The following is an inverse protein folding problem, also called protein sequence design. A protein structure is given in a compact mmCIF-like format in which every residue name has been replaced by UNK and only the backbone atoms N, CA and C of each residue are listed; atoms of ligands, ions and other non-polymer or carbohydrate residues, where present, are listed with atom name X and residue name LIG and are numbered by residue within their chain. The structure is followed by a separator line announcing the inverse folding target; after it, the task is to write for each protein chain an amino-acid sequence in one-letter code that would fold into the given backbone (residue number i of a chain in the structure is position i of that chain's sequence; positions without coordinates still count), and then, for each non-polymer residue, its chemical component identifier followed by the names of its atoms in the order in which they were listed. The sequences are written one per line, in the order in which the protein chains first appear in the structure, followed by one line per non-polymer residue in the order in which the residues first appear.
data_IF_889988786478
#
_entry.id   IF_889988786478
#
_cell.length_a   1.000
_cell.length_b   1.000
_cell.length_c   1.000
_cell.angle_alpha   90.00
_cell.angle_beta   90.00
_cell.angle_gamma   90.00
#
_symmetry.space_group_name_H-M   'P 1'
#
loop_
_entity.id
_entity.type
_entity.pdbx_description
1 polymer ?
#
# COMPACT_ATOMS: atom_id res chain seq x y z
N UNK A 1 62.68 -1.96 44.62
CA UNK A 1 62.65 -0.51 44.90
C UNK A 1 61.82 0.31 44.01
N UNK A 2 60.95 0.77 44.41
CA UNK A 2 59.83 1.10 43.90
C UNK A 2 60.27 2.89 43.62
N UNK A 3 60.18 3.02 42.14
CA UNK A 3 60.08 4.74 41.57
C UNK A 3 58.55 4.71 41.89
N UNK A 4 58.36 5.63 42.66
CA UNK A 4 56.58 6.70 43.03
C UNK A 4 56.83 7.72 41.99
N UNK A 5 56.53 7.49 40.70
CA UNK A 5 56.83 8.82 39.61
C UNK A 5 55.25 9.46 40.60
N UNK A 6 55.63 10.32 41.45
CA UNK A 6 54.66 11.25 41.84
C UNK A 6 54.53 12.61 40.91
N UNK A 7 53.50 12.02 39.47
CA UNK A 7 53.95 13.11 38.74
C UNK A 7 51.88 13.80 39.07
N UNK A 8 52.24 15.08 40.24
CA UNK A 8 51.47 15.67 41.18
C UNK A 8 50.76 16.16 39.98
N UNK A 9 49.07 16.08 40.26
CA UNK A 9 48.25 16.49 38.92
C UNK A 9 47.93 18.13 39.86
N UNK A 10 48.77 19.32 38.56
CA UNK A 10 48.55 19.95 38.93
C UNK A 10 47.30 20.86 38.97
N UNK A 11 46.40 20.80 39.44
CA UNK A 11 44.91 21.58 40.14
C UNK A 11 45.50 23.21 39.65
N UNK A 12 45.48 23.77 38.09
CA UNK A 12 46.04 24.91 37.68
C UNK A 12 44.25 25.77 37.92
N UNK A 13 44.10 26.04 38.95
CA UNK A 13 42.85 26.86 39.35
C UNK A 13 42.84 28.19 38.95
N UNK A 14 42.34 28.34 37.42
CA UNK A 14 42.34 30.00 36.94
C UNK A 14 41.41 30.79 37.65
N UNK A 15 40.93 31.74 38.58
CA UNK A 15 40.29 32.28 39.25
C UNK A 15 40.45 33.34 37.91
N UNK A 16 38.93 34.11 37.84
CA UNK A 16 38.25 34.69 37.06
C UNK A 16 37.48 36.10 38.06
N UNK A 17 37.33 37.07 37.20
CA UNK A 17 37.00 38.41 38.33
C UNK A 17 35.34 37.42 38.72
N UNK A 18 35.43 38.13 40.26
CA UNK A 18 33.91 37.55 40.85
C UNK A 18 32.61 37.67 40.21
N UNK A 19 32.71 38.69 39.25
CA UNK A 19 31.02 38.71 38.99
C UNK A 19 31.06 37.38 37.53
N UNK A 20 32.18 37.14 36.83
CA UNK A 20 32.38 36.29 35.94
C UNK A 20 32.48 34.89 36.50
N UNK A 21 33.15 34.89 37.68
CA UNK A 21 33.14 33.47 38.03
C UNK A 21 31.54 33.40 38.55
N UNK A 22 30.67 34.20 39.20
CA UNK A 22 29.45 34.13 39.52
C UNK A 22 28.59 33.72 38.27
N UNK A 23 28.64 34.16 36.88
CA UNK A 23 28.09 33.87 35.77
C UNK A 23 28.39 32.37 35.47
N UNK A 24 29.51 32.19 35.64
CA UNK A 24 29.88 30.86 35.11
C UNK A 24 29.49 29.33 36.05
N UNK A 25 29.28 29.97 37.29
CA UNK A 25 28.69 29.11 38.30
C UNK A 25 26.99 29.00 38.05
N UNK A 26 26.79 30.22 37.97
CA UNK A 26 24.65 30.74 37.22
C UNK A 26 24.84 29.53 35.54
N UNK A 27 25.89 29.56 35.12
CA UNK A 27 25.78 28.65 33.76
C UNK A 27 25.56 27.09 33.95
N UNK A 28 26.51 26.83 34.58
CA UNK A 28 26.66 25.66 35.18
C UNK A 28 25.57 24.66 35.80
N UNK A 29 25.31 25.72 37.16
CA UNK A 29 24.51 25.10 37.70
C UNK A 29 22.60 25.01 36.71
N UNK A 30 22.88 25.99 35.80
CA UNK A 30 21.35 26.18 35.10
C UNK A 30 21.36 24.93 34.45
N UNK A 31 22.52 24.34 33.11
CA UNK A 31 22.81 23.42 32.40
C UNK A 31 22.63 22.09 33.20
N UNK A 32 23.38 21.73 34.36
CA UNK A 32 22.54 21.05 35.24
C UNK A 32 21.49 20.58 35.41
N UNK A 33 20.96 21.43 35.86
CA UNK A 33 19.33 21.40 35.67
C UNK A 33 18.59 21.26 34.71
N UNK A 34 19.15 21.57 33.70
CA UNK A 34 18.52 21.31 32.32
C UNK A 34 18.70 19.74 32.12
N UNK A 35 19.98 19.69 32.42
CA UNK A 35 20.11 18.03 32.02
C UNK A 35 19.27 16.77 33.06
N UNK A 36 19.29 17.31 34.27
CA UNK A 36 18.45 16.33 35.32
C UNK A 36 17.19 16.51 34.84
N UNK A 37 16.44 17.67 34.38
CA UNK A 37 15.09 17.49 34.05
C UNK A 37 14.65 16.98 31.97
N UNK A 38 15.66 16.55 31.60
CA UNK A 38 15.89 16.18 30.11
C UNK A 38 16.25 14.82 29.69
N UNK A 39 16.80 14.41 30.82
CA UNK A 39 17.76 12.60 30.72
C UNK A 39 16.38 11.41 31.09
N UNK A 40 15.47 12.01 31.63
CA UNK A 40 14.05 10.80 31.56
C UNK A 40 13.36 11.65 30.79
N UNK A 41 13.35 12.48 30.12
CA UNK A 41 12.13 12.97 29.34
C UNK A 41 12.42 12.90 27.75
N UNK A 42 12.00 12.02 27.01
CA UNK A 42 12.35 11.67 25.67
C UNK A 42 11.18 12.26 24.92
N UNK A 43 11.74 13.21 23.82
CA UNK A 43 10.49 13.71 22.87
C UNK A 43 10.13 12.37 21.59
N UNK A 44 10.76 10.88 21.83
CA UNK A 44 10.50 10.08 21.39
C UNK A 44 9.80 8.95 22.18
N UNK A 45 9.67 9.37 23.32
CA UNK A 45 9.00 8.18 24.34
C UNK A 45 7.91 7.86 24.08
N UNK A 46 6.69 8.19 23.43
CA UNK A 46 5.55 8.66 23.30
C UNK A 46 5.14 8.01 21.94
N UNK A 47 6.41 7.82 21.15
CA UNK A 47 6.09 7.36 19.84
C UNK A 47 5.97 5.52 19.52
N UNK A 48 4.54 5.26 19.84
CA UNK A 48 4.02 4.15 19.32
C UNK A 48 5.02 3.32 17.46
N UNK A 49 5.17 2.14 17.51
CA UNK A 49 5.48 1.61 16.41
C UNK A 49 4.69 2.00 15.52
N UNK A 50 4.43 2.08 14.50
CA UNK A 50 3.22 1.69 13.25
C UNK A 50 3.44 0.47 12.57
N UNK A 51 3.14 -1.04 13.26
CA UNK A 51 2.47 -1.76 12.28
C UNK A 51 1.52 -1.42 11.49
N UNK A 52 2.95 -1.75 9.80
CA UNK A 52 2.27 -1.94 8.79
C UNK A 52 1.24 -2.56 8.35
N UNK A 53 1.23 -3.95 8.64
CA UNK A 53 0.29 -5.09 8.63
C UNK A 53 -0.76 -4.60 9.45
N UNK A 54 -0.92 -4.03 10.48
CA UNK A 54 -2.37 -3.43 10.91
C UNK A 54 -2.65 -2.34 10.28
N UNK A 55 -2.13 -1.24 9.85
CA UNK A 55 -2.66 -0.07 8.98
C UNK A 55 -2.85 -0.73 7.72
N UNK A 56 -2.48 -1.63 7.31
CA UNK A 56 -3.12 -2.09 5.93
C UNK A 56 -4.08 -3.06 5.65
N UNK A 57 -4.08 -3.65 7.03
CA UNK A 57 -4.98 -4.90 6.66
C UNK A 57 -6.02 -4.48 8.21
N UNK A 58 -6.01 -3.81 9.01
CA UNK A 58 -6.45 -3.75 10.57
C UNK A 58 -7.59 -2.88 10.74
N UNK A 59 -7.73 -1.50 10.28
CA UNK A 59 -8.40 -0.70 9.95
C UNK A 59 -9.91 -0.63 9.58
N UNK A 60 -11.03 -1.11 10.21
CA UNK A 60 -12.86 -1.33 9.29
C UNK A 60 -13.18 -2.49 8.55
N UNK A 61 -12.55 -3.44 7.62
CA UNK A 61 -12.40 -4.55 7.27
C UNK A 61 -11.02 -5.22 7.12
N UNK A 62 -11.09 -6.05 8.16
CA UNK A 62 -9.51 -6.82 8.07
C UNK A 62 -9.55 -7.84 6.33
N UNK A 63 -8.35 -7.89 5.80
CA UNK A 63 -8.25 -8.27 4.12
C UNK A 63 -8.83 -10.12 4.57
N UNK A 64 -8.86 -10.90 5.56
CA UNK A 64 -9.70 -11.67 6.28
C UNK A 64 -11.08 -11.80 6.23
N UNK A 65 -11.81 -10.54 6.54
CA UNK A 65 -13.13 -10.10 6.43
C UNK A 65 -13.51 -9.96 4.61
N UNK A 66 -12.41 -10.25 4.23
CA UNK A 66 -12.68 -10.44 2.53
C UNK A 66 -11.92 -11.51 2.25
N UNK A 67 -12.70 -12.78 2.42
CA UNK A 67 -12.12 -14.48 2.18
C UNK A 67 -11.74 -14.00 0.68
N UNK A 68 -12.45 -13.07 -0.13
CA UNK A 68 -12.33 -12.50 -1.75
C UNK A 68 -11.53 -12.15 -1.63
N UNK A 69 -10.34 -11.74 -0.88
CA UNK A 69 -8.80 -11.21 -1.83
C UNK A 69 -8.16 -12.23 -1.92
N UNK A 70 -7.78 -13.27 -0.85
CA UNK A 70 -6.30 -14.21 -0.57
C UNK A 70 -7.07 -15.30 -0.80
N UNK A 71 -7.99 -15.85 -0.67
CA UNK A 71 -8.40 -17.23 -0.88
C UNK A 71 -9.42 -16.99 -2.33
N UNK A 72 -10.06 -15.81 -2.67
CA UNK A 72 -10.20 -15.37 -3.81
C UNK A 72 -9.13 -15.65 -5.00
N UNK A 73 -7.74 -14.84 -4.29
CA UNK A 73 -7.04 -14.59 -5.86
C UNK A 73 -6.11 -16.51 -5.70
N UNK A 74 -6.05 -16.91 -4.66
CA UNK A 74 -5.43 -18.17 -4.61
C UNK A 74 -6.35 -19.43 -5.53
N UNK A 75 -7.74 -19.33 -5.22
CA UNK A 75 -8.69 -20.15 -5.73
C UNK A 75 -9.03 -19.66 -7.09
N UNK A 76 -9.34 -18.43 -7.39
CA UNK A 76 -9.72 -17.95 -8.49
C UNK A 76 -8.23 -17.86 -9.24
N UNK A 77 -7.55 -17.97 -8.94
CA UNK A 77 -6.15 -18.21 -10.18
C UNK A 77 -5.94 -19.60 -10.72
N UNK A 78 -6.33 -20.66 -9.22
CA UNK A 78 -6.17 -21.97 -9.65
C UNK A 78 -7.86 -22.56 -10.53
N UNK A 79 -8.82 -21.41 -10.65
CA UNK A 79 -10.08 -21.90 -11.07
C UNK A 79 -10.16 -21.11 -12.47
N UNK A 80 -9.38 -20.52 -12.90
CA UNK A 80 -9.73 -19.19 -13.84
C UNK A 80 -9.38 -20.04 -15.02
N UNK A 81 -10.43 -21.19 -15.54
CA UNK A 81 -10.56 -21.80 -16.54
C UNK A 81 -10.96 -20.73 -17.68
N UNK A 82 -10.22 -20.51 -18.79
CA UNK A 82 -10.72 -19.73 -19.95
C UNK A 82 -11.71 -20.17 -20.75
N UNK A 83 -11.70 -21.77 -20.94
CA UNK A 83 -12.15 -22.61 -21.57
C UNK A 83 -13.90 -23.14 -20.85
N UNK A 84 -13.71 -23.01 -19.38
CA UNK A 84 -15.02 -23.37 -18.59
C UNK A 84 -15.84 -22.14 -18.84
N UNK A 85 -15.50 -21.01 -18.80
CA UNK A 85 -15.96 -19.56 -18.67
C UNK A 85 -16.67 -19.09 -20.23
N UNK A 86 -15.84 -19.86 -21.07
CA UNK A 86 -16.10 -19.54 -22.29
C UNK A 86 -17.76 -20.44 -22.15
N UNK A 87 -17.42 -21.65 -22.30
CA UNK A 87 -18.68 -22.75 -21.95
C UNK A 87 -19.86 -22.58 -21.22
N UNK A 88 -19.55 -21.95 -19.97
CA UNK A 88 -20.56 -21.44 -19.28
C UNK A 88 -21.27 -20.27 -19.52
N UNK A 89 -20.37 -19.37 -20.47
CA UNK A 89 -21.29 -18.03 -21.06
C UNK A 89 -21.73 -18.05 -22.21
N UNK A 90 -21.58 -19.36 -23.32
CA UNK A 90 -22.27 -19.93 -24.34
C UNK A 90 -23.01 -20.46 -23.82
N UNK A 91 -23.20 -21.70 -23.10
CA UNK A 91 -24.08 -22.12 -22.44
C UNK A 91 -25.74 -21.06 -22.38
N UNK A 92 -25.09 -20.68 -21.47
CA UNK A 92 -26.33 -19.26 -21.20
C UNK A 92 -26.77 -18.62 -22.26
N UNK A 93 -25.97 -18.30 -22.93
CA UNK A 93 -26.64 -17.32 -24.11
C UNK A 93 -27.25 -18.32 -25.48
N UNK A 94 -27.05 -19.30 -25.55
CA UNK A 94 -27.22 -20.40 -26.43
C UNK A 94 -29.02 -20.83 -25.87
N UNK A 95 -28.69 -21.44 -24.75
CA UNK A 95 -29.82 -22.49 -23.91
C UNK A 95 -30.75 -21.33 -23.57
N UNK A 96 -30.60 -20.10 -23.48
CA UNK A 96 -31.60 -19.08 -23.37
C UNK A 96 -33.06 -19.30 -23.74
N UNK A 97 -34.10 -19.45 -22.28
CA UNK A 97 -35.45 -19.98 -22.91
C UNK A 97 -36.07 -18.84 -23.94
N UNK A 98 -35.49 -16.99 -24.13
CA UNK A 98 -35.97 -17.07 -25.23
C UNK A 98 -35.35 -17.16 -26.16
N UNK A 99 -34.89 -17.97 -26.77
CA UNK A 99 -33.90 -18.22 -27.90
C UNK A 99 -35.33 -19.56 -28.32
N UNK A 100 -35.27 -20.62 -27.41
CA UNK A 100 -35.98 -21.43 -27.77
C UNK A 100 -37.59 -20.95 -28.40
N UNK A 101 -38.07 -20.15 -27.26
CA UNK A 101 -39.29 -19.57 -27.43
C UNK A 101 -39.19 -18.36 -29.05
N UNK A 102 -38.44 -17.98 -29.14
CA UNK A 102 -38.38 -17.24 -30.55
C UNK A 102 -37.81 -18.36 -31.63
N UNK A 103 -37.56 -19.55 -31.84
CA UNK A 103 -37.18 -20.56 -32.49
C UNK A 103 -38.77 -21.56 -32.88
N UNK A 104 -39.25 -21.43 -31.44
CA UNK A 104 -40.62 -22.15 -31.55
C UNK A 104 -41.54 -21.47 -32.17
N UNK A 105 -41.68 -20.32 -32.07
CA UNK A 105 -42.61 -18.81 -32.92
C UNK A 105 -42.44 -19.17 -34.29
N UNK A 106 -41.07 -18.95 -34.61
CA UNK A 106 -40.66 -19.29 -35.62
C UNK A 106 -40.94 -20.52 -36.66
N UNK A 107 -41.31 -21.67 -35.97
CA UNK A 107 -41.63 -23.05 -36.47
C UNK A 107 -43.19 -22.80 -36.76
N UNK A 108 -43.99 -22.55 -36.06
CA UNK A 108 -45.11 -22.45 -35.96
C UNK A 108 -45.67 -21.83 -36.96
N UNK A 109 -44.85 -20.96 -38.31
CA UNK A 109 -45.54 -20.48 -38.79
C UNK A 109 -44.80 -21.41 -40.12
N UNK A 110 -43.90 -21.87 -40.03
CA UNK A 110 -43.28 -22.89 -41.17
C UNK A 110 -44.26 -24.02 -41.11
N UNK A 111 -44.48 -24.96 -40.24
CA UNK A 111 -45.34 -26.20 -39.73
C UNK A 111 -46.68 -25.59 -40.68
N UNK A 112 -47.81 -24.32 -40.09
CA UNK A 112 -48.30 -23.79 -40.75
C UNK A 112 -48.40 -24.32 -42.27
N UNK A 113 -47.50 -23.68 -43.13
CA UNK A 113 -47.68 -23.60 -44.27
C UNK A 113 -47.67 -24.96 -44.43
N UNK A 114 -46.32 -25.87 -44.33
CA UNK A 114 -46.21 -27.50 -44.65
C UNK A 114 -47.50 -28.18 -44.40
N UNK A 115 -47.66 -28.16 -43.25
CA UNK A 115 -48.92 -28.85 -43.14
C UNK A 115 -50.42 -28.50 -43.50
N UNK A 116 -50.73 -27.33 -43.41
CA UNK A 116 -52.25 -26.39 -44.35
C UNK A 116 -51.93 -26.40 -46.07
N UNK A 117 -51.10 -26.14 -46.21
CA UNK A 117 -50.68 -25.74 -47.80
C UNK A 117 -50.32 -27.20 -48.80
N UNK A 118 -49.08 -27.70 -48.01
CA UNK A 118 -48.40 -27.92 -48.61
C UNK A 118 -48.47 -29.77 -48.96
N UNK A 119 -48.61 -30.30 -47.75
CA UNK A 119 -49.38 -31.55 -47.42
C UNK A 119 -50.77 -31.67 -47.72
N UNK A 120 -51.68 -30.76 -47.34
CA UNK A 120 -52.70 -30.71 -48.33
C UNK A 120 -52.73 -30.75 -50.11
N UNK A 121 -52.23 -29.81 -50.73
CA UNK A 121 -51.91 -30.01 -51.71
C UNK A 121 -51.54 -31.40 -52.61
N UNK A 122 -50.24 -32.09 -51.85
CA UNK A 122 -49.88 -33.38 -51.78
C UNK A 122 -51.25 -34.31 -51.99
N UNK A 123 -52.15 -34.27 -50.65
CA UNK A 123 -52.89 -35.47 -50.65
C UNK A 123 -53.79 -35.46 -51.54
N UNK A 124 -54.18 -34.24 -52.34
CA UNK A 124 -55.34 -33.64 -53.06
C UNK A 124 -54.80 -34.26 -54.12
N UNK A 125 -53.38 -33.89 -54.94
CA UNK A 125 -52.63 -34.72 -55.96
C UNK A 125 -52.64 -35.76 -56.39
N UNK A 126 -52.21 -36.59 -54.96
CA UNK A 126 -52.38 -38.11 -55.19
C UNK A 126 -53.89 -38.83 -55.46
N UNK A 127 -54.75 -38.15 -54.54
CA UNK A 127 -56.21 -38.71 -54.48
C UNK A 127 -56.82 -38.32 -56.26
N UNK A 128 -56.34 -37.22 -57.05
CA UNK A 128 -56.81 -36.90 -58.29
C UNK A 128 -56.07 -38.34 -59.10
N UNK A 129 -54.39 -38.77 -58.86
CA UNK A 129 -54.10 -39.67 -59.51
C UNK A 129 -54.52 -41.15 -59.09
N UNK A 130 -55.49 -40.93 -57.61
CA UNK A 130 -56.00 -42.65 -57.67
C UNK A 130 -54.74 -43.27 -57.03
N UNK A 131 -53.36 -42.72 -56.31
CA UNK A 131 -52.44 -43.24 -56.08
C UNK A 131 -52.29 -43.03 -54.64
N UNK A 132 -53.36 -43.08 -53.59
CA UNK A 132 -53.77 -42.75 -52.46
C UNK A 132 -53.10 -44.21 -51.71
N UNK A 133 -53.25 -45.37 -51.82
CA UNK A 133 -53.02 -46.72 -51.52
C UNK A 133 -51.44 -46.97 -52.22
N UNK A 134 -50.57 -46.25 -53.02
CA UNK A 134 -49.62 -46.54 -53.07
C UNK A 134 -48.57 -46.42 -52.09
N UNK A 135 -47.24 -47.12 -52.16
CA UNK A 135 -46.13 -46.75 -51.47
C UNK A 135 -45.40 -45.61 -51.93
N UNK A 136 -45.58 -44.95 -53.36
CA UNK A 136 -45.17 -43.69 -53.61
C UNK A 136 -46.32 -42.62 -52.77
N UNK A 137 -47.04 -42.91 -52.04
CA UNK A 137 -47.83 -41.63 -51.36
C UNK A 137 -46.83 -41.75 -49.75
N UNK A 138 -46.96 -42.58 -48.90
CA UNK A 138 -46.20 -42.77 -48.09
C UNK A 138 -44.66 -42.42 -48.21
N UNK A 139 -43.98 -42.30 -49.05
CA UNK A 139 -42.71 -41.88 -49.35
C UNK A 139 -42.48 -40.92 -49.27
N UNK A 140 -43.39 -40.19 -50.09
CA UNK A 140 -44.22 -38.22 -50.24
C UNK A 140 -44.11 -38.12 -49.26
N UNK A 141 -44.80 -38.05 -48.42
CA UNK A 141 -45.32 -38.13 -46.91
C UNK A 141 -44.59 -38.21 -46.08
N UNK A 142 -42.90 -39.09 -45.72
CA UNK A 142 -41.79 -39.03 -45.23
C UNK A 142 -40.95 -38.30 -45.87
N UNK A 143 -41.40 -37.74 -47.09
CA UNK A 143 -40.25 -36.67 -47.44
C UNK A 143 -40.65 -35.61 -47.10
N UNK A 144 -41.75 -34.97 -47.17
CA UNK A 144 -42.39 -33.71 -46.17
C UNK A 144 -41.74 -33.98 -44.88
N UNK A 145 -42.08 -34.39 -44.16
CA UNK A 145 -41.64 -34.78 -42.93
C UNK A 145 -40.35 -34.51 -42.45
N UNK A 146 -39.45 -35.19 -43.59
CA UNK A 146 -37.67 -35.43 -43.71
C UNK A 146 -37.55 -33.57 -43.63
N UNK A 147 -37.98 -32.82 -44.96
CA UNK A 147 -37.92 -31.46 -44.88
C UNK A 147 -38.46 -30.74 -43.98
N UNK A 148 -39.21 -30.66 -43.43
CA UNK A 148 -39.57 -30.36 -41.83
C UNK A 148 -38.85 -30.66 -40.88
N UNK A 149 -38.14 -31.76 -40.66
CA UNK A 149 -37.04 -31.80 -39.30
C UNK A 149 -35.73 -31.07 -39.59
N UNK A 150 -35.68 -30.84 -41.23
CA UNK A 150 -34.26 -30.55 -42.01
C UNK A 150 -34.67 -28.52 -41.56
N UNK A 151 -35.75 -28.12 -41.97
CA UNK A 151 -35.66 -26.71 -42.07
C UNK A 151 -35.65 -26.40 -40.38
N UNK A 152 -36.62 -27.35 -39.51
CA UNK A 152 -36.15 -27.51 -38.31
C UNK A 152 -35.10 -27.06 -37.56
N UNK A 153 -34.00 -27.65 -38.25
CA UNK A 153 -32.73 -27.72 -37.36
C UNK A 153 -31.73 -26.57 -38.01
N UNK A 154 -31.99 -26.01 -39.51
CA UNK A 154 -31.82 -24.74 -40.13
C UNK A 154 -31.73 -23.64 -39.46
N UNK A 155 -33.52 -23.24 -39.01
CA UNK A 155 -33.59 -22.44 -38.34
C UNK A 155 -33.17 -22.42 -37.06
N UNK A 156 -33.18 -23.24 -36.42
CA UNK A 156 -32.45 -23.36 -34.62
C UNK A 156 -30.77 -22.69 -34.91
N UNK A 157 -30.07 -23.73 -36.04
CA UNK A 157 -29.12 -23.28 -36.15
C UNK A 157 -28.49 -21.80 -36.40
N UNK A 158 -29.60 -21.22 -37.47
CA UNK A 158 -29.25 -19.85 -37.86
C UNK A 158 -29.68 -18.60 -36.59
N UNK A 159 -30.06 -19.27 -35.49
CA UNK A 159 -30.89 -18.14 -34.30
C UNK A 159 -29.86 -18.56 -33.14
N UNK A 160 -29.26 -19.26 -33.76
CA UNK A 160 -27.88 -20.34 -32.18
C UNK A 160 -26.82 -19.56 -33.15
N UNK A 161 -26.21 -19.64 -34.52
CA UNK A 161 -25.02 -18.65 -35.34
C UNK A 161 -24.81 -17.43 -35.14
N UNK A 162 -26.29 -16.53 -34.89
CA UNK A 162 -26.51 -15.36 -35.00
C UNK A 162 -26.58 -15.01 -33.20
N UNK A 163 -26.30 -15.54 -31.92
CA UNK A 163 -26.12 -15.46 -31.10
C UNK A 163 -24.45 -14.97 -30.61
N UNK A 164 -23.39 -16.20 -31.72
CA UNK A 164 -21.89 -16.03 -31.35
C UNK A 164 -21.26 -14.53 -31.64
N UNK A 165 -21.84 -13.84 -31.92
CA UNK A 165 -21.35 -12.15 -31.90
C UNK A 165 -21.07 -11.64 -30.24
N UNK A 166 -22.94 -11.80 -29.58
CA UNK A 166 -23.15 -11.67 -28.27
C UNK A 166 -22.86 -12.39 -27.79
N UNK A 167 -22.44 -13.40 -27.57
CA UNK A 167 -21.66 -14.44 -26.51
C UNK A 167 -20.21 -14.09 -26.64
N UNK A 168 -19.60 -13.61 -27.98
CA UNK A 168 -17.96 -13.22 -27.82
C UNK A 168 -17.80 -11.99 -27.03
N UNK A 169 -19.00 -11.02 -26.92
CA UNK A 169 -19.14 -9.68 -26.58
C UNK A 169 -19.06 -10.23 -25.04
N UNK A 170 -20.03 -10.80 -23.98
CA UNK A 170 -20.13 -11.18 -23.21
C UNK A 170 -18.76 -11.83 -22.37
N UNK A 171 -18.06 -12.71 -23.05
CA UNK A 171 -17.18 -13.37 -22.59
C UNK A 171 -16.35 -12.54 -22.67
N UNK A 172 -16.00 -11.36 -23.67
CA UNK A 172 -15.07 -10.26 -23.64
C UNK A 172 -15.39 -9.47 -22.19
N UNK A 173 -16.59 -9.15 -21.64
CA UNK A 173 -16.71 -8.34 -20.77
C UNK A 173 -16.42 -9.18 -19.21
N UNK A 174 -16.17 -10.52 -18.90
CA UNK A 174 -16.15 -11.58 -18.26
C UNK A 174 -14.41 -11.61 -17.99
N UNK A 175 -13.97 -12.04 -19.37
CA UNK A 175 -12.23 -11.71 -19.19
C UNK A 175 -11.76 -10.26 -18.71
N UNK A 176 -12.58 -9.26 -18.78
CA UNK A 176 -12.46 -7.86 -18.42
C UNK A 176 -12.33 -7.47 -17.00
N UNK A 177 -13.29 -8.19 -16.68
CA UNK A 177 -13.60 -8.34 -15.45
C UNK A 177 -12.11 -9.37 -14.29
N UNK A 178 -11.95 -10.12 -14.78
CA UNK A 178 -11.10 -11.30 -14.56
C UNK A 178 -9.85 -10.52 -14.23
N UNK A 179 -9.34 -10.00 -15.23
CA UNK A 179 -8.53 -9.12 -15.16
C UNK A 179 -8.43 -7.98 -14.37
N UNK A 180 -9.19 -6.68 -14.30
CA UNK A 180 -9.28 -5.87 -13.41
C UNK A 180 -9.17 -6.59 -11.79
N UNK A 181 -9.92 -7.77 -11.44
CA UNK A 181 -9.81 -7.90 -10.28
C UNK A 181 -7.83 -8.39 -9.63
N UNK A 182 -7.31 -9.16 -11.04
CA UNK A 182 -6.04 -9.87 -11.21
C UNK A 182 -4.60 -8.24 -10.23
N UNK A 183 -5.31 -7.54 -11.66
CA UNK A 183 -4.47 -6.32 -11.38
C UNK A 183 -4.61 -5.28 -10.22
N UNK A 184 -6.01 -5.31 -9.58
CA UNK A 184 -6.30 -4.73 -8.38
C UNK A 184 -5.52 -5.44 -7.45
N UNK A 185 -5.82 -6.42 -7.02
CA UNK A 185 -4.84 -7.06 -6.16
C UNK A 185 -3.40 -7.37 -6.35
N UNK A 186 -2.74 -7.27 -7.39
CA UNK A 186 -1.48 -7.29 -7.79
C UNK A 186 -1.05 -5.62 -6.95
N UNK A 187 -1.68 -4.54 -7.40
CA UNK A 187 -1.81 -3.20 -7.07
C UNK A 187 -1.11 -3.02 -5.18
N UNK A 188 -2.32 -3.59 -4.69
CA UNK A 188 -2.56 -3.61 -3.27
C UNK A 188 -1.23 -4.13 -2.85
N UNK A 189 -0.58 -5.33 -3.19
CA UNK A 189 0.50 -6.53 -2.81
C UNK A 189 1.75 -5.73 -3.35
N UNK A 190 1.65 -4.63 -4.16
CA UNK A 190 3.38 -4.05 -4.45
C UNK A 190 2.86 -2.56 -3.54
N UNK A 191 2.18 -2.37 -2.96
CA UNK A 191 2.37 -1.24 -2.24
C UNK A 191 2.83 -1.61 -1.25
N UNK A 192 1.82 -2.89 -0.28
CA UNK A 192 2.20 -3.23 1.23
C UNK A 192 3.83 -3.33 1.06
N UNK A 193 4.43 -4.13 -0.09
CA UNK A 193 5.82 -4.42 -0.41
C UNK A 193 6.96 -3.52 -0.30
N UNK A 194 6.25 -2.21 -1.09
CA UNK A 194 6.76 -1.11 -0.95
C UNK A 194 7.03 -0.25 0.67
N UNK A 195 5.47 -0.08 0.93
CA UNK A 195 5.49 0.42 2.03
C UNK A 195 6.60 -0.13 3.53
N UNK A 196 6.19 -1.68 3.73
CA UNK A 196 6.77 -2.04 4.41
C UNK A 196 8.49 -1.42 5.46
N UNK A 197 9.18 -1.56 4.15
CA UNK A 197 10.69 -1.41 4.71
C UNK A 197 10.53 -0.54 5.14
N UNK A 198 9.99 1.00 4.33
CA UNK A 198 10.05 2.25 4.52
C UNK A 198 9.49 2.55 6.14
N UNK A 199 7.92 2.32 6.38
CA UNK A 199 7.61 2.22 8.07
C UNK A 199 8.90 1.42 8.84
N UNK A 200 9.35 0.29 8.18
CA UNK A 200 10.72 -0.51 9.29
C UNK A 200 11.65 0.42 10.00
N UNK A 201 12.38 1.10 8.71
CA UNK A 201 13.15 1.91 8.77
C UNK A 201 12.77 3.52 9.85
N UNK A 202 11.65 3.89 9.42
CA UNK A 202 10.77 4.96 10.54
C UNK A 202 11.15 4.58 12.04
N UNK A 203 10.41 3.33 12.16
CA UNK A 203 10.37 3.10 13.24
C UNK A 203 11.45 2.57 13.99
N UNK A 204 12.45 2.03 13.38
CA UNK A 204 14.11 1.81 14.10
C UNK A 204 14.85 2.96 14.03
N UNK A 205 14.49 3.92 13.29
CA UNK A 205 14.95 5.05 13.16
C UNK A 205 14.34 6.12 14.49
N UNK A 206 13.29 6.11 14.62
CA UNK A 206 12.77 6.65 15.81
C UNK A 206 13.08 5.86 17.34
N UNK A 207 13.06 4.68 17.49
CA UNK A 207 13.71 3.31 18.90
C UNK A 207 15.16 3.78 19.08
N UNK A 208 16.04 4.24 17.94
CA UNK A 208 17.46 4.26 18.02
C UNK A 208 17.63 5.41 18.59
N UNK A 209 16.57 6.76 18.30
CA UNK A 209 17.29 8.37 18.78
C UNK A 209 16.36 8.35 19.84
N UNK A 210 15.19 7.46 20.68
CA UNK A 210 15.05 7.43 21.72
C UNK A 210 15.60 6.91 22.68
N UNK A 211 16.69 5.55 22.26
CA UNK A 211 17.71 5.18 23.11
C UNK A 211 18.73 5.96 23.19
N UNK A 212 19.73 6.79 21.90
CA UNK A 212 20.72 7.67 22.40
C UNK A 212 20.28 8.82 22.57
N UNK A 213 18.88 9.11 23.35
CA UNK A 213 18.46 10.26 23.87
C UNK A 213 19.29 11.06 25.29
N UNK A 214 19.89 10.02 25.94
CA UNK A 214 20.61 10.31 27.28
C UNK A 214 21.63 10.93 26.86
N UNK A 215 22.62 10.17 26.00
CA UNK A 215 24.14 10.69 24.87
C UNK A 215 23.39 12.03 24.39
N UNK A 216 22.71 12.45 23.66
CA UNK A 216 22.13 13.60 23.53
C UNK A 216 22.48 14.73 24.33
N UNK A 217 21.48 14.53 25.26
CA UNK A 217 21.61 15.46 26.51
C UNK A 217 23.07 15.77 27.10
N UNK A 218 23.94 14.30 27.27
CA UNK A 218 24.99 14.60 27.72
C UNK A 218 26.58 14.87 26.95
N UNK A 219 26.08 15.03 25.47
CA UNK A 219 26.96 15.62 24.74
C UNK A 219 26.44 17.37 24.45
N UNK A 220 25.96 17.61 24.24
CA UNK A 220 25.16 18.83 24.99
C UNK A 220 25.64 19.96 26.35
N UNK A 221 25.35 19.19 27.57
CA UNK A 221 26.42 19.31 28.74
C UNK A 221 27.68 19.77 28.53
N UNK A 222 28.14 18.77 27.81
CA UNK A 222 29.62 17.97 27.69
C UNK A 222 30.29 19.30 26.67
N UNK A 223 29.83 19.86 25.84
CA UNK A 223 29.82 20.76 24.75
C UNK A 223 29.67 22.16 25.46
N UNK A 224 28.76 22.40 26.71
CA UNK A 224 28.25 23.79 27.30
C UNK A 224 29.54 23.78 28.90
N UNK A 225 30.44 22.68 28.96
CA UNK A 225 31.22 22.61 29.66
C UNK A 225 32.87 22.87 28.74
N UNK A 226 32.85 22.49 27.91
CA UNK A 226 33.72 22.88 26.78
C UNK A 226 34.11 24.43 26.01
N UNK A 227 32.99 24.96 26.40
CA UNK A 227 32.95 26.23 26.18
C UNK A 227 33.47 26.76 27.20
N UNK A 228 33.53 26.52 28.52
CA UNK A 228 34.09 27.40 29.67
C UNK A 228 35.47 27.12 29.80
N UNK A 229 35.66 25.11 29.56
CA UNK A 229 37.37 25.01 29.18
C UNK A 229 37.68 25.39 28.06
N UNK A 230 39.00 25.93 28.20
CA UNK A 230 39.56 25.88 26.99
C UNK A 230 40.08 24.32 26.75
N UNK A 231 39.75 23.19 26.22
CA UNK A 231 39.77 21.93 25.87
C UNK A 231 39.63 21.40 27.29
N UNK A 232 38.21 20.74 26.48
CA UNK A 232 37.77 19.34 26.93
C UNK A 232 37.45 18.25 26.32
N UNK A 233 37.94 17.08 26.09
CA UNK A 233 37.63 16.14 25.31
C UNK A 233 36.85 14.71 25.24
N UNK A 234 35.41 15.53 25.68
CA UNK A 234 34.32 14.02 25.91
C UNK A 234 33.57 14.46 24.41
N UNK A 235 33.51 15.00 23.67
CA UNK A 235 33.06 14.61 22.00
C UNK A 235 32.80 13.43 21.81
N UNK A 236 31.67 13.32 21.08
CA UNK A 236 31.78 12.05 20.08
C UNK A 236 32.56 12.70 19.11
N UNK A 237 33.69 11.81 18.71
CA UNK A 237 34.39 11.98 17.54
C UNK A 237 34.34 12.29 16.20
N UNK A 238 32.75 12.48 15.90
CA UNK A 238 32.63 12.18 14.45
C UNK A 238 33.94 13.35 13.43
N UNK A 239 34.20 12.20 12.66
CA UNK A 239 35.37 12.82 11.56
C UNK A 239 34.26 13.98 11.14
N UNK A 240 35.33 15.50 11.29
CA UNK A 240 35.00 16.34 11.18
C UNK A 240 34.98 16.75 9.12
N UNK A 241 33.73 16.76 9.09
CA UNK A 241 33.23 17.23 7.62
C UNK A 241 33.54 18.63 7.97
N UNK A 242 34.17 19.15 7.20
CA UNK A 242 34.23 20.91 7.36
C UNK A 242 32.73 21.25 6.37
N UNK A 243 31.89 21.76 7.28
CA UNK A 243 30.40 22.20 6.26
C UNK A 243 30.81 23.58 6.16
N UNK A 244 29.81 24.04 4.99
CA UNK A 244 29.32 25.60 4.50
C UNK A 244 29.31 25.98 5.60
N UNK A 245 29.45 27.25 5.03
CA UNK A 245 28.80 28.64 6.06
C UNK A 245 27.88 28.82 6.29
N UNK A 246 26.68 28.75 5.50
CA UNK A 246 25.33 28.26 5.32
C UNK A 246 24.90 26.98 6.37
N UNK A 247 25.75 25.84 6.64
CA UNK A 247 25.68 24.73 7.46
C UNK A 247 25.43 24.61 8.64
N UNK A 248 26.48 25.95 8.70
CA UNK A 248 27.52 26.24 10.29
C UNK A 248 26.41 27.38 10.83
N UNK A 249 25.16 28.20 10.34
CA UNK A 249 24.25 29.53 10.35
C UNK A 249 22.98 28.28 11.09
N UNK A 250 23.08 27.42 10.31
CA UNK A 250 21.99 26.07 10.51
C UNK A 250 22.35 25.76 11.62
N UNK A 251 23.32 25.17 11.62
CA UNK A 251 23.69 24.30 13.19
C UNK A 251 23.55 24.75 14.34
N UNK A 252 23.86 25.93 14.54
CA UNK A 252 23.99 27.07 15.61
C UNK A 252 22.44 27.60 15.89
N UNK A 253 21.70 27.46 14.56
CA UNK A 253 20.30 27.74 14.87
C UNK A 253 19.75 26.41 15.50
N UNK A 254 20.00 25.82 14.87
CA UNK A 254 19.11 23.85 15.25
C UNK A 254 19.96 23.80 16.82
N UNK A 255 20.71 24.26 17.23
CA UNK A 255 21.14 24.07 18.44
C UNK A 255 20.64 25.07 19.77
N UNK A 256 20.57 26.47 19.05
CA UNK A 256 19.78 27.25 19.81
C UNK A 256 18.14 27.20 19.48
N UNK A 257 17.45 26.57 18.15
CA UNK A 257 16.16 25.86 18.50
C UNK A 257 15.88 25.03 19.87
N UNK A 258 16.76 23.71 19.80
CA UNK A 258 17.15 22.64 20.54
C UNK A 258 16.84 23.49 22.14
N UNK A 259 17.62 24.05 22.32
CA UNK A 259 17.87 24.96 23.60
C UNK A 259 16.36 25.85 23.96
N UNK A 260 16.70 26.15 23.20
CA UNK A 260 15.00 27.26 23.14
C UNK A 260 13.41 25.97 23.10
N UNK A 261 13.41 24.93 22.87
CA UNK A 261 12.81 23.93 23.16
C UNK A 261 12.44 23.19 24.07
N UNK A 262 14.11 22.36 24.70
CA UNK A 262 14.37 22.10 26.11
C UNK A 262 14.14 23.19 27.32
N UNK A 263 14.24 24.46 26.66
CA UNK A 263 14.42 25.65 28.07
C UNK A 263 12.33 25.85 28.09
N UNK A 264 11.74 25.52 27.20
CA UNK A 264 9.96 25.94 27.36
C UNK A 264 9.35 24.75 28.30
N UNK A 265 10.18 23.80 28.31
CA UNK A 265 9.57 23.13 30.26
C UNK A 265 9.99 23.62 31.19
N UNK A 266 10.63 24.93 31.18
CA UNK A 266 10.79 25.74 32.65
C UNK A 266 10.16 27.02 32.64
N UNK A 267 8.62 27.40 32.88
CA UNK A 267 8.27 28.29 33.10
C UNK A 267 9.17 29.33 34.12
N UNK A 268 8.68 30.66 33.99
CA UNK A 268 8.24 31.37 32.90
C UNK A 268 8.97 31.99 31.93
N UNK A 269 10.41 31.85 32.01
CA UNK A 269 11.29 32.42 31.14
C UNK A 269 12.14 31.13 30.72
N UNK A 270 12.44 29.81 30.57
CA UNK A 270 12.90 29.21 30.49
C UNK A 270 13.48 28.99 28.97
N UNK A 271 12.11 29.45 27.99
CA UNK A 271 12.53 28.82 26.67
C UNK A 271 13.93 30.44 26.10
N UNK A 272 13.62 31.38 26.50
CA UNK A 272 14.28 32.58 26.44
C UNK A 272 15.59 32.00 26.92
N UNK A 273 15.47 31.79 28.42
CA UNK A 273 17.31 31.03 28.79
C UNK A 273 17.85 30.11 27.83
N UNK A 274 17.13 28.75 27.67
CA UNK A 274 17.31 28.06 26.81
C UNK A 274 17.61 27.90 25.38
N UNK A 275 17.02 28.94 24.61
CA UNK A 275 17.43 29.76 23.55
C UNK A 275 19.10 30.07 23.42
N UNK A 276 19.51 30.98 24.15
CA UNK A 276 20.52 32.06 24.89
C UNK A 276 21.65 30.76 25.15
N UNK A 277 21.71 29.33 25.88
CA UNK A 277 22.53 28.74 26.08
C UNK A 277 22.62 27.68 24.90
N UNK A 278 21.64 27.46 24.30
CA UNK A 278 21.38 26.76 23.10
C UNK A 278 22.23 27.10 21.72
N UNK A 279 22.70 28.83 21.66
CA UNK A 279 23.22 29.53 20.96
C UNK A 279 24.67 29.54 21.64
N UNK A 280 24.94 29.68 22.70
CA UNK A 280 26.00 30.00 23.08
C UNK A 280 26.69 27.96 22.86
N UNK A 281 26.13 27.81 23.02
CA UNK A 281 26.84 25.96 22.77
C UNK A 281 26.81 25.61 21.32
N UNK A 282 26.00 26.11 20.49
CA UNK A 282 26.57 26.18 18.87
C UNK A 282 27.73 26.71 18.54
N UNK A 283 27.89 28.09 19.27
CA UNK A 283 28.89 28.80 18.95
C UNK A 283 30.20 28.52 19.19
N UNK A 284 30.05 27.30 20.76
CA UNK A 284 31.13 26.98 21.05
C UNK A 284 32.06 25.80 19.75
N UNK A 285 30.71 24.88 19.93
CA UNK A 285 30.92 23.51 18.83
C UNK A 285 31.38 24.17 17.29
N UNK A 286 31.33 25.32 17.02
CA UNK A 286 31.64 26.30 15.90
C UNK A 286 33.18 26.16 15.60
N UNK A 287 33.55 27.05 17.17
CA UNK A 287 35.12 27.04 17.41
C UNK A 287 35.93 25.66 17.68
N UNK A 288 35.35 24.64 18.37
CA UNK A 288 36.08 23.72 18.20
C UNK A 288 36.31 22.46 17.08
N UNK A 289 34.93 23.08 15.79
CA UNK A 289 35.35 21.98 14.39
C UNK A 289 36.43 23.23 14.02
N UNK A 290 36.82 23.97 14.26
CA UNK A 290 37.36 25.16 13.03
C UNK A 290 39.11 25.22 13.85
N UNK A 291 39.32 24.50 15.30
CA UNK A 291 40.87 24.23 15.98
C UNK A 291 40.78 23.13 15.06
#
# INVERSE_FOLDING_TARGET
MGRSSQQGDQTKTRRYAPYIEAQHTSFLSLTATYRDGMLNDSPFSDYDSIDVSVAFFGVGYVLSNFPALYDMYGKHMSGLDVEEIWNTTFDRVVSAPDVEDATTEKMKLVDEEIDKVDLAKFQVGMRNLNAVASSSFVVGKAMMEDKRVKLRASVSLEARAALLQTTGKDFLSDLNWEKMTVTTYATVMKDYFLFMPKMNDVNTSLDSRNRLWPFTVLSFEGAALSTMQSVMSWQKKMQPRKRSDLSTGLSIASYTATGAYIGSSFPPYGTVIGGVIGFVVGVGMMLLERS
#
